data_IF_992410054342
#
_entry.id   IF_992410054342
#
_cell.length_a   1.000
_cell.length_b   1.000
_cell.length_c   1.000
_cell.angle_alpha   90.00
_cell.angle_beta   90.00
_cell.angle_gamma   90.00
#
_symmetry.space_group_name_H-M   'P 1'
#
loop_
_entity.id
_entity.type
_entity.pdbx_description
1 polymer ?
#
# COMPACT_ATOMS: atom_id res chain seq x y z
N UNK A 1 13.46 38.45 12.47
CA UNK A 1 12.17 38.29 11.94
C UNK A 1 11.44 36.84 12.62
N UNK A 2 10.32 37.13 13.05
CA UNK A 2 9.73 35.79 13.80
C UNK A 2 9.03 35.01 12.49
N UNK A 3 9.84 34.22 12.28
CA UNK A 3 8.98 32.92 10.72
C UNK A 3 8.49 32.00 11.84
N UNK A 4 7.92 32.06 12.83
CA UNK A 4 7.17 31.17 13.41
C UNK A 4 5.43 31.76 13.19
N UNK A 5 5.28 33.08 13.54
CA UNK A 5 4.35 34.14 13.58
C UNK A 5 4.29 34.41 11.77
N UNK A 6 5.09 34.37 11.08
CA UNK A 6 4.48 34.67 9.70
C UNK A 6 4.51 33.34 8.88
N UNK A 7 4.30 32.29 9.65
CA UNK A 7 4.19 31.04 8.66
C UNK A 7 2.46 30.54 9.90
N UNK A 8 2.19 30.68 11.01
CA UNK A 8 1.00 30.86 11.83
C UNK A 8 -0.09 31.97 10.86
N UNK A 9 0.10 33.36 10.15
CA UNK A 9 -0.21 34.37 9.41
C UNK A 9 -0.14 33.76 8.03
N UNK A 10 0.34 33.14 7.48
CA UNK A 10 0.14 32.58 5.98
C UNK A 10 -1.12 31.89 5.99
N UNK A 11 -1.20 30.75 7.18
CA UNK A 11 -1.99 29.88 6.92
C UNK A 11 -3.50 30.07 7.68
N UNK A 12 -4.05 31.53 8.39
CA UNK A 12 -4.33 31.98 8.50
C UNK A 12 -5.70 32.96 7.85
N UNK A 13 -4.51 32.77 6.40
CA UNK A 13 -4.82 33.98 5.33
C UNK A 13 -4.89 35.27 5.51
N UNK A 14 -3.77 35.68 6.58
CA UNK A 14 -3.70 37.08 7.12
C UNK A 14 -2.76 37.73 6.06
N UNK A 15 -2.23 37.33 5.34
CA UNK A 15 -0.79 38.11 4.99
C UNK A 15 -1.23 38.75 3.43
N UNK A 16 -0.90 39.29 3.12
CA UNK A 16 -1.29 40.40 1.13
C UNK A 16 -0.40 39.27 0.85
N UNK A 17 -0.97 39.42 -0.51
CA UNK A 17 -0.68 38.62 -1.86
C UNK A 17 1.22 38.56 -2.21
N UNK A 18 1.52 39.61 -1.68
CA UNK A 18 2.95 40.27 -1.65
C UNK A 18 3.38 39.57 -0.60
N UNK A 19 3.11 39.46 0.44
CA UNK A 19 3.73 39.01 2.03
C UNK A 19 3.71 37.53 1.40
N UNK A 20 2.73 37.30 1.12
CA UNK A 20 2.75 35.61 0.95
C UNK A 20 3.51 34.93 -0.25
N UNK A 21 3.67 35.60 -0.93
CA UNK A 21 4.59 35.41 -2.70
C UNK A 21 6.09 34.98 -1.95
N UNK A 22 6.67 36.61 -0.81
CA UNK A 22 7.70 36.93 -0.38
C UNK A 22 8.16 35.54 0.84
N UNK A 23 7.30 35.09 1.16
CA UNK A 23 6.91 33.72 2.23
C UNK A 23 7.29 32.42 1.66
N UNK A 24 6.27 32.04 0.49
CA UNK A 24 6.94 31.07 -0.81
C UNK A 24 8.36 31.12 -0.96
N UNK A 25 8.90 32.36 -1.11
CA UNK A 25 10.14 32.57 -1.50
C UNK A 25 11.25 31.57 -0.53
N UNK A 26 11.12 32.66 0.31
CA UNK A 26 11.93 32.31 1.73
C UNK A 26 11.88 30.07 2.24
N UNK A 27 10.97 29.84 1.78
CA UNK A 27 10.13 28.31 1.91
C UNK A 27 11.05 27.77 1.05
N UNK A 28 11.25 28.49 0.40
CA UNK A 28 12.46 27.64 -0.71
C UNK A 28 13.86 27.73 -0.43
N UNK A 29 14.10 28.79 0.57
CA UNK A 29 15.56 28.77 0.99
C UNK A 29 16.29 27.72 2.10
N UNK A 30 17.62 27.23 2.00
CA UNK A 30 18.15 26.94 3.39
C UNK A 30 17.98 26.85 4.22
N UNK A 31 17.69 28.43 4.88
CA UNK A 31 17.67 28.52 6.34
C UNK A 31 15.60 28.37 6.26
N UNK A 32 15.24 28.04 5.64
CA UNK A 32 13.84 27.55 5.96
C UNK A 32 13.93 25.96 6.34
N UNK A 33 14.70 25.41 5.52
CA UNK A 33 14.96 24.08 5.94
C UNK A 33 15.35 23.79 7.30
N UNK A 34 16.24 24.88 7.83
CA UNK A 34 17.02 24.49 9.10
C UNK A 34 15.73 24.71 9.83
N UNK A 35 15.03 26.31 10.19
CA UNK A 35 13.97 26.13 10.35
C UNK A 35 12.99 25.67 11.33
N UNK A 36 12.57 24.55 9.75
CA UNK A 36 11.33 24.12 10.20
C UNK A 36 12.03 22.93 10.39
N UNK A 37 12.95 21.97 9.97
CA UNK A 37 13.59 21.08 11.12
C UNK A 37 13.91 21.07 12.09
N UNK A 38 14.16 22.25 13.02
CA UNK A 38 14.28 22.70 14.08
C UNK A 38 12.86 22.57 15.38
N UNK A 39 11.82 23.63 14.19
CA UNK A 39 10.15 23.31 14.74
C UNK A 39 10.01 21.91 14.69
N UNK A 40 9.85 20.92 13.65
CA UNK A 40 9.41 19.49 13.85
C UNK A 40 9.95 19.23 14.74
N UNK A 41 11.15 18.64 15.20
CA UNK A 41 12.10 18.49 16.11
C UNK A 41 11.23 18.82 17.89
N UNK A 42 11.31 20.27 17.87
CA UNK A 42 10.30 20.68 18.44
C UNK A 42 9.27 20.14 19.13
N UNK A 43 7.87 20.27 18.14
CA UNK A 43 6.52 19.83 18.37
C UNK A 43 6.89 18.29 18.81
N UNK A 44 7.98 17.52 17.83
CA UNK A 44 7.52 15.73 18.49
C UNK A 44 8.17 15.78 19.80
N UNK A 45 9.18 16.48 20.38
CA UNK A 45 9.55 16.36 21.39
C UNK A 45 8.50 16.56 22.72
N UNK A 46 7.71 17.60 22.01
CA UNK A 46 6.57 18.44 23.20
C UNK A 46 5.39 17.27 23.11
N UNK A 47 5.13 16.62 22.34
CA UNK A 47 3.92 16.09 21.95
C UNK A 47 4.00 14.60 22.46
N UNK A 48 6.05 14.08 22.98
CA UNK A 48 6.33 12.86 23.49
C UNK A 48 5.72 13.11 25.02
N UNK A 49 5.63 14.23 25.72
CA UNK A 49 5.47 14.44 26.97
C UNK A 49 4.16 14.82 27.11
N UNK A 50 3.28 14.81 26.62
CA UNK A 50 1.64 14.73 26.64
C UNK A 50 1.21 13.51 26.83
N UNK A 51 1.39 12.47 27.31
CA UNK A 51 0.58 11.38 27.21
C UNK A 51 -0.55 11.55 28.00
N UNK A 52 -1.77 12.28 27.52
CA UNK A 52 -2.93 12.59 27.63
C UNK A 52 -3.87 12.90 26.63
N UNK A 53 -4.13 12.40 25.51
CA UNK A 53 -4.84 13.40 24.26
C UNK A 53 -6.52 12.39 24.73
N UNK A 54 -7.18 12.08 25.75
CA UNK A 54 -8.54 11.66 25.18
C UNK A 54 -9.49 12.38 24.34
N UNK A 55 -9.32 12.30 23.31
CA UNK A 55 -10.08 12.55 22.25
C UNK A 55 -11.53 12.51 22.69
N UNK A 56 -12.61 13.28 23.06
CA UNK A 56 -13.47 14.11 23.31
C UNK A 56 -14.63 14.08 22.08
N UNK A 57 -14.98 12.83 21.63
CA UNK A 57 -15.81 13.25 20.18
C UNK A 57 -17.48 13.28 20.51
N UNK A 58 -17.93 13.79 21.64
CA UNK A 58 -19.29 13.89 22.74
C UNK A 58 -19.94 15.27 22.03
N UNK A 59 -19.37 16.41 21.48
CA UNK A 59 -19.57 17.48 21.03
C UNK A 59 -20.42 16.92 19.38
N UNK A 60 -19.54 16.29 18.67
CA UNK A 60 -19.63 16.48 17.46
C UNK A 60 -20.86 15.54 17.15
N UNK A 61 -20.84 13.86 18.14
CA UNK A 61 -22.38 13.34 17.99
C UNK A 61 -23.71 14.00 18.10
N UNK A 62 -23.60 14.97 19.31
CA UNK A 62 -25.17 15.81 19.59
C UNK A 62 -25.13 16.80 18.12
N UNK A 63 -24.30 17.15 17.51
CA UNK A 63 -24.67 17.94 16.31
C UNK A 63 -24.99 17.33 15.42
N UNK A 64 -24.52 15.92 15.32
CA UNK A 64 -25.02 14.97 14.30
C UNK A 64 -26.68 14.14 14.44
N UNK A 65 -26.85 13.91 15.62
CA UNK A 65 -27.92 13.55 16.23
C UNK A 65 -29.27 14.62 16.17
N UNK A 66 -28.66 15.83 16.49
CA UNK A 66 -30.13 16.84 16.57
C UNK A 66 -30.40 17.44 15.06
N UNK A 67 -29.57 17.09 13.97
CA UNK A 67 -29.86 17.08 12.83
C UNK A 67 -30.75 15.93 12.28
N UNK A 68 -30.06 14.94 12.92
CA UNK A 68 -31.16 13.91 12.18
C UNK A 68 -32.86 13.73 12.50
N UNK A 69 -32.97 14.44 14.30
CA UNK A 69 -33.97 14.91 14.53
C UNK A 69 -35.26 15.54 14.25
N UNK A 70 -34.80 16.64 12.71
CA UNK A 70 -35.51 17.05 12.15
C UNK A 70 -36.20 16.82 11.24
N UNK A 71 -36.13 16.35 10.77
CA UNK A 71 -36.40 14.87 9.33
C UNK A 71 -38.01 14.41 9.83
N UNK A 72 -39.08 14.87 10.14
CA UNK A 72 -40.11 14.08 10.71
C UNK A 72 -41.00 14.63 9.53
N UNK A 73 -41.51 14.13 8.37
CA UNK A 73 -42.43 14.32 7.46
C UNK A 73 -43.79 14.21 8.04
N UNK A 74 -44.21 15.40 7.52
CA UNK A 74 -45.91 15.15 8.31
C UNK A 74 -46.82 14.18 7.83
N UNK A 75 -47.30 13.46 8.76
CA UNK A 75 -48.23 12.25 8.25
C UNK A 75 -49.70 12.92 8.30
N UNK A 76 -50.20 12.98 6.48
CA UNK A 76 -51.06 13.40 5.72
C UNK A 76 -51.76 12.47 6.19
N UNK A 77 -53.25 12.78 6.96
CA UNK A 77 -54.56 11.65 7.69
C UNK A 77 -55.45 12.20 6.41
N UNK A 78 -55.12 11.15 5.35
CA UNK A 78 -56.17 10.74 4.09
C UNK A 78 -57.71 10.15 4.77
N UNK A 79 -58.71 10.82 4.66
CA UNK A 79 -59.68 10.21 5.08
C UNK A 79 -60.58 9.32 4.18
N UNK A 80 -60.92 8.27 4.44
CA UNK A 80 -61.33 7.54 3.59
C UNK A 80 -62.95 7.81 2.88
N UNK A 81 -62.92 7.74 1.30
CA UNK A 81 -64.34 8.33 0.65
C UNK A 81 -64.78 7.14 1.05
N UNK A 82 -66.59 7.44 0.96
CA UNK A 82 -67.62 6.47 1.28
C UNK A 82 -67.23 5.33 -0.15
N UNK A 83 -67.63 4.06 0.59
CA UNK A 83 -67.85 2.93 -0.48
C UNK A 83 -69.33 3.42 -0.83
N UNK A 84 -69.36 3.06 -2.79
CA UNK A 84 -70.13 2.82 -3.62
C UNK A 84 -70.33 1.61 -4.08
N UNK A 85 -71.45 0.94 -3.69
CA UNK A 85 -71.10 -0.19 -4.24
C UNK A 85 -71.47 -0.26 -5.56
N UNK A 86 -70.16 -0.97 -6.41
CA UNK A 86 -70.07 -1.06 -7.71
C UNK A 86 -70.40 -2.40 -7.97
N UNK A 87 -71.56 -2.28 -8.88
CA UNK A 87 -71.80 -4.00 -9.22
C UNK A 87 -70.90 -4.59 -10.09
N UNK A 88 -70.15 -5.43 -9.55
CA UNK A 88 -69.41 -6.56 -10.28
C UNK A 88 -69.07 -7.08 -11.15
N UNK A 89 -70.71 -6.63 -12.02
CA UNK A 89 -70.74 -7.41 -13.13
C UNK A 89 -70.18 -6.74 -14.74
N UNK A 90 -70.24 -5.81 -14.15
CA UNK A 90 -70.40 -4.28 -15.30
C UNK A 90 -68.68 -4.29 -15.33
N UNK A 91 -67.64 -5.06 -14.61
CA UNK A 91 -66.17 -4.90 -14.93
C UNK A 91 -65.90 -6.19 -15.73
N UNK A 92 -66.72 -7.38 -16.03
CA UNK A 92 -66.38 -8.61 -16.14
C UNK A 92 -65.99 -8.45 -17.96
N UNK A 93 -66.51 -7.51 -18.17
CA UNK A 93 -66.56 -7.00 -19.83
C UNK A 93 -64.54 -6.57 -20.31
N UNK A 94 -64.18 -5.57 -19.27
CA UNK A 94 -62.76 -5.56 -19.08
C UNK A 94 -61.84 -6.25 -18.81
N UNK A 95 -62.02 -7.44 -17.97
CA UNK A 95 -61.11 -8.00 -17.44
C UNK A 95 -60.61 -9.19 -18.52
N UNK A 96 -61.55 -9.45 -19.54
CA UNK A 96 -61.22 -9.94 -20.89
C UNK A 96 -60.44 -9.10 -21.61
N UNK A 97 -60.42 -8.06 -22.00
CA UNK A 97 -59.56 -7.20 -22.71
C UNK A 97 -57.88 -6.95 -21.92
N UNK A 98 -57.71 -6.59 -20.67
CA UNK A 98 -57.20 -6.63 -19.74
C UNK A 98 -56.41 -7.80 -20.31
N UNK A 99 -56.56 -8.96 -20.13
CA UNK A 99 -55.75 -10.68 -19.86
C UNK A 99 -55.32 -10.80 -21.79
N UNK A 100 -56.05 -10.03 -22.73
CA UNK A 100 -55.56 -10.13 -23.67
C UNK A 100 -54.29 -9.14 -24.12
N UNK A 101 -54.73 -8.34 -23.71
CA UNK A 101 -53.62 -7.42 -23.54
C UNK A 101 -52.32 -7.37 -22.52
N UNK A 102 -52.36 -7.93 -21.67
CA UNK A 102 -51.15 -8.49 -20.65
C UNK A 102 -50.49 -10.31 -21.31
N UNK A 103 -51.61 -10.97 -22.13
CA UNK A 103 -50.95 -12.04 -23.15
C UNK A 103 -49.91 -11.77 -24.21
N UNK A 104 -50.61 -10.58 -24.90
CA UNK A 104 -50.37 -9.64 -26.34
C UNK A 104 -48.66 -9.50 -25.71
N UNK A 105 -48.89 -8.47 -24.84
CA UNK A 105 -47.70 -7.92 -23.83
C UNK A 105 -46.65 -8.22 -23.90
N UNK A 106 -46.75 -9.61 -22.85
CA UNK A 106 -46.07 -11.06 -22.81
C UNK A 106 -45.38 -11.39 -23.72
N UNK A 107 -46.32 -11.45 -24.64
CA UNK A 107 -45.96 -12.29 -26.53
C UNK A 107 -44.93 -11.44 -26.80
N UNK A 108 -45.32 -10.21 -27.05
CA UNK A 108 -44.29 -8.93 -27.53
C UNK A 108 -42.78 -8.74 -26.86
N UNK A 109 -42.85 -9.00 -25.25
CA UNK A 109 -41.84 -8.71 -24.55
C UNK A 109 -40.90 -9.75 -24.64
N UNK A 110 -41.85 -11.03 -24.60
CA UNK A 110 -41.06 -12.51 -24.53
C UNK A 110 -39.83 -12.82 -26.26
N UNK A 111 -40.92 -12.33 -27.15
CA UNK A 111 -40.47 -12.35 -28.53
C UNK A 111 -39.21 -10.89 -28.78
N UNK A 112 -39.21 -10.19 -27.84
CA UNK A 112 -37.79 -9.29 -27.66
C UNK A 112 -36.44 -9.95 -26.72
N UNK A 113 -36.96 -11.06 -26.59
CA UNK A 113 -35.56 -11.35 -25.51
C UNK A 113 -35.19 -12.45 -26.28
N UNK A 114 -35.58 -12.95 -27.60
CA UNK A 114 -34.69 -13.53 -28.60
C UNK A 114 -33.09 -12.79 -27.95
N UNK A 115 -31.77 -14.14 -27.30
CA UNK A 115 -30.39 -13.99 -27.10
C UNK A 115 -30.45 -13.51 -28.58
N UNK A 116 -30.34 -12.24 -28.97
CA UNK A 116 -29.07 -12.05 -30.28
C UNK A 116 -28.01 -12.76 -30.00
N UNK A 117 -28.02 -13.78 -30.32
CA UNK A 117 -26.84 -14.49 -30.57
C UNK A 117 -25.60 -13.89 -31.47
N UNK A 118 -25.57 -12.58 -31.39
CA UNK A 118 -24.39 -11.57 -31.42
C UNK A 118 -23.57 -12.72 -30.36
N UNK A 119 -22.20 -13.70 -31.62
CA UNK A 119 -21.16 -14.08 -30.75
C UNK A 119 -20.71 -12.14 -30.20
N UNK A 120 -21.05 -12.32 -28.99
CA UNK A 120 -20.21 -11.12 -28.10
C UNK A 120 -18.79 -12.23 -28.64
N UNK A 121 -17.99 -11.46 -29.47
CA UNK A 121 -16.30 -11.26 -29.18
C UNK A 121 -16.41 -10.75 -27.80
N UNK A 122 -16.31 -11.67 -26.81
CA UNK A 122 -15.32 -10.90 -25.70
C UNK A 122 -14.23 -10.69 -26.62
N UNK A 123 -13.90 -8.62 -26.50
CA UNK A 123 -12.83 -8.63 -26.52
C UNK A 123 -12.40 -9.29 -25.30
N UNK A 124 -12.04 -9.78 -25.04
CA UNK A 124 -10.82 -9.90 -24.06
C UNK A 124 -10.46 -9.09 -24.07
N UNK A 125 -10.60 -7.53 -23.44
CA UNK A 125 -9.93 -6.74 -23.01
C UNK A 125 -8.85 -7.51 -22.12
N UNK A 126 -7.53 -7.63 -22.79
CA UNK A 126 -6.24 -8.31 -22.61
C UNK A 126 -5.63 -7.63 -21.97
N UNK A 127 -5.96 -6.79 -20.44
CA UNK A 127 -5.29 -5.29 -20.23
C UNK A 127 -3.86 -5.76 -20.13
N UNK A 128 -3.19 -4.92 -21.35
CA UNK A 128 -1.78 -5.08 -21.22
C UNK A 128 -1.30 -4.78 -20.27
N UNK A 129 -0.08 -5.92 -19.52
CA UNK A 129 -0.09 -5.62 -18.56
C UNK A 129 1.85 -5.34 -18.96
N UNK A 130 2.24 -4.07 -18.00
CA UNK A 130 3.52 -3.53 -17.84
C UNK A 130 4.41 -4.49 -16.81
N UNK A 131 5.70 -4.72 -16.90
CA UNK A 131 6.87 -5.46 -16.71
C UNK A 131 7.51 -5.08 -15.90
N UNK A 132 8.01 -4.67 -14.79
CA UNK A 132 9.74 -3.67 -14.56
C UNK A 132 10.54 -4.78 -13.84
N UNK A 133 11.45 -4.99 -14.09
CA UNK A 133 12.18 -6.02 -13.66
C UNK A 133 13.69 -4.79 -13.38
N UNK A 134 14.08 -5.28 -12.01
CA UNK A 134 15.36 -4.84 -11.70
C UNK A 134 16.22 -5.98 -11.60
N UNK A 135 17.51 -5.46 -12.52
CA UNK A 135 18.46 -6.90 -12.50
C UNK A 135 19.60 -6.38 -10.50
N UNK A 136 20.08 -7.44 -10.20
CA UNK A 136 20.78 -7.08 -9.10
C UNK A 136 21.85 -5.93 -9.01
N UNK A 137 22.00 -5.07 -7.91
CA UNK A 137 22.50 -4.00 -8.04
C UNK A 137 22.25 -2.51 -8.55
N UNK A 138 20.25 -2.94 -9.10
CA UNK A 138 19.62 -1.79 -9.59
C UNK A 138 18.46 -1.94 -8.81
N UNK A 139 17.99 -0.12 -8.70
CA UNK A 139 16.66 0.11 -7.58
C UNK A 139 15.88 0.83 -8.36
N UNK A 140 14.65 1.00 -8.42
CA UNK A 140 14.30 1.87 -9.33
C UNK A 140 12.39 2.43 -8.67
N UNK A 141 12.36 3.72 -8.72
CA UNK A 141 11.24 3.97 -8.66
C UNK A 141 10.43 4.28 -9.71
N UNK A 142 9.10 3.81 -9.98
CA UNK A 142 8.25 3.79 -10.21
C UNK A 142 6.67 4.70 -9.73
N UNK A 143 6.38 5.23 -10.35
CA UNK A 143 5.12 6.41 -10.55
C UNK A 143 3.89 5.57 -11.22
N UNK A 144 2.79 5.18 -10.77
CA UNK A 144 1.59 4.85 -10.80
C UNK A 144 0.68 5.86 -11.34
N UNK A 145 -0.35 5.53 -12.14
CA UNK A 145 -1.44 6.60 -12.94
C UNK A 145 -2.45 7.17 -11.74
N UNK A 146 -2.88 6.11 -10.45
CA UNK A 146 -3.15 6.23 -9.90
C UNK A 146 -2.57 7.38 -8.33
N UNK A 147 -1.27 8.03 -8.67
CA UNK A 147 -0.82 8.57 -7.85
C UNK A 147 0.48 7.95 -6.57
N UNK A 148 -0.12 6.29 -7.17
CA UNK A 148 0.87 5.94 -6.10
C UNK A 148 2.51 5.73 -5.96
N UNK A 149 3.13 5.06 -5.39
CA UNK A 149 4.73 5.06 -5.73
C UNK A 149 5.02 3.59 -5.64
N UNK A 150 5.88 3.03 -6.37
CA UNK A 150 6.46 1.52 -6.19
C UNK A 150 8.09 1.81 -5.86
N UNK A 151 8.64 1.74 -4.77
CA UNK A 151 10.38 1.99 -4.79
C UNK A 151 10.75 -0.33 -5.18
N UNK A 152 11.07 -0.67 -6.00
CA UNK A 152 11.30 -1.92 -6.48
C UNK A 152 13.01 -1.93 -5.96
N UNK A 153 13.05 -3.10 -5.10
CA UNK A 153 14.78 -3.21 -5.04
C UNK A 153 15.39 -3.69 -5.97
N UNK A 154 16.46 -4.41 -5.80
CA UNK A 154 17.60 -5.17 -6.76
C UNK A 154 17.35 -6.53 -6.57
N UNK A 155 17.34 -7.17 -8.02
CA UNK A 155 16.99 -8.46 -7.88
C UNK A 155 15.42 -9.21 -8.18
N UNK A 156 14.44 -7.48 -8.18
CA UNK A 156 12.71 -7.84 -8.23
C UNK A 156 12.25 -7.75 -9.39
N UNK A 157 10.98 -8.24 -9.25
CA UNK A 157 10.10 -7.58 -10.47
C UNK A 157 8.41 -7.07 -10.06
N UNK A 158 8.17 -6.36 -11.01
CA UNK A 158 6.45 -5.86 -10.50
C UNK A 158 5.93 -5.87 -11.95
N UNK A 159 4.84 -6.35 -12.12
CA UNK A 159 3.82 -6.27 -12.74
C UNK A 159 2.97 -5.51 -12.49
N UNK A 160 1.84 -5.18 -13.35
CA UNK A 160 0.53 -4.45 -13.11
C UNK A 160 -0.19 -4.10 -14.59
N UNK A 161 -1.55 -3.44 -14.27
CA UNK A 161 -2.24 -3.51 -16.29
C UNK A 161 -1.74 -2.17 -16.44
N UNK A 162 -2.04 -1.63 -17.52
CA UNK A 162 -0.88 -0.71 -17.58
C UNK A 162 -2.55 0.32 -17.61
N UNK A 163 -3.69 0.32 -17.67
CA UNK A 163 -4.72 0.56 -16.76
C UNK A 163 -5.11 0.71 -15.28
N UNK A 164 -4.38 1.41 -14.97
CA UNK A 164 -4.07 0.77 -13.30
C UNK A 164 -5.19 1.76 -12.60
N UNK A 165 -5.53 2.89 -13.01
CA UNK A 165 -6.84 3.74 -12.05
C UNK A 165 -8.03 2.56 -11.94
N UNK A 166 -8.26 2.08 -12.82
CA UNK A 166 -9.51 1.01 -12.75
C UNK A 166 -9.19 -0.44 -12.06
N UNK A 167 -8.00 -0.89 -11.88
CA UNK A 167 -7.60 -2.23 -12.38
C UNK A 167 -6.41 -1.94 -11.23
N UNK A 168 -5.92 -1.52 -9.47
CA UNK A 168 -5.40 -1.15 -9.06
C UNK A 168 -4.43 -2.91 -8.50
N UNK A 169 -4.29 -3.71 -9.56
CA UNK A 169 -3.37 -4.94 -9.15
C UNK A 169 -2.10 -4.72 -9.76
N UNK A 170 -1.38 -5.76 -8.70
CA UNK A 170 0.29 -5.67 -8.30
C UNK A 170 0.44 -7.27 -8.51
N UNK A 171 1.55 -8.03 -9.03
CA UNK A 171 2.54 -8.99 -8.71
C UNK A 171 3.44 -8.68 -8.42
N UNK A 172 4.06 -8.98 -7.55
CA UNK A 172 5.47 -8.92 -7.00
C UNK A 172 6.34 -9.97 -6.93
N UNK A 173 7.31 -9.86 -7.03
CA UNK A 173 8.80 -10.91 -6.89
C UNK A 173 9.55 -10.50 -6.59
N UNK A 174 10.41 -10.51 -5.27
CA UNK A 174 11.48 -10.17 -4.90
C UNK A 174 11.25 -8.90 -3.77
N UNK A 175 11.26 -8.11 -3.47
CA UNK A 175 11.29 -6.71 -2.77
C UNK A 175 11.10 -5.83 -3.00
N UNK A 176 9.88 -5.02 -2.45
CA UNK A 176 9.16 -3.34 -2.70
C UNK A 176 8.33 -2.65 -1.54
N UNK A 177 8.76 -1.50 -1.59
CA UNK A 177 8.20 -0.58 -1.06
C UNK A 177 7.25 0.18 -1.23
N UNK A 178 5.80 0.31 -1.16
CA UNK A 178 4.70 0.98 -1.21
C UNK A 178 4.51 1.96 -0.79
N UNK A 179 4.00 2.98 -1.49
CA UNK A 179 3.00 3.97 -0.92
C UNK A 179 2.29 4.34 -1.78
N UNK A 180 0.62 4.29 -1.20
CA UNK A 180 -0.66 3.69 -1.51
C UNK A 180 -1.23 4.68 -1.92
N UNK A 181 -1.75 5.59 -3.12
CA UNK A 181 -2.62 6.57 -2.47
C UNK A 181 -3.93 6.35 -1.76
N UNK A 182 -4.76 7.19 -1.61
CA UNK A 182 -5.70 7.20 -0.83
C UNK A 182 -6.84 6.94 -1.84
N UNK A 183 -7.78 5.82 -2.22
CA UNK A 183 -8.82 5.34 -2.60
C UNK A 183 -9.64 4.38 -1.94
N UNK A 184 -10.39 4.28 -1.15
CA UNK A 184 -11.49 3.62 -0.38
C UNK A 184 -12.64 2.83 -1.15
N UNK A 185 -12.34 3.59 -2.31
CA UNK A 185 -13.70 2.74 -3.52
C UNK A 185 -12.77 1.94 -4.33
N UNK A 186 -11.16 2.15 -4.42
CA UNK A 186 -11.30 1.10 -5.37
C UNK A 186 -9.74 0.57 -4.41
N UNK A 187 -9.81 -0.49 -4.26
CA UNK A 187 -8.72 -1.51 -3.19
C UNK A 187 -7.49 -1.41 -4.12
N UNK A 188 -5.80 -1.49 -3.68
CA UNK A 188 -4.85 -1.52 -3.81
C UNK A 188 -4.18 -3.17 -3.66
N UNK A 189 -4.30 -3.54 -4.22
CA UNK A 189 -3.48 -5.15 -4.03
C UNK A 189 -2.39 -5.81 -4.61
N UNK A 190 -1.61 -6.12 -4.01
CA UNK A 190 -0.24 -6.81 -4.38
C UNK A 190 -0.55 -8.88 -4.06
N UNK A 191 0.35 -8.97 -5.14
CA UNK A 191 -0.11 -10.86 -5.14
C UNK A 191 1.02 -10.95 -5.42
N UNK A 192 1.81 -11.66 -4.23
CA UNK A 192 3.40 -12.62 -3.97
C UNK A 192 3.24 -13.66 -3.28
N UNK A 193 3.61 -14.94 -4.34
CA UNK A 193 3.81 -15.67 -3.68
C UNK A 193 2.64 -16.62 -3.08
N UNK A 194 1.62 -16.40 -4.10
CA UNK A 194 0.22 -17.09 -3.28
C UNK A 194 -0.32 -15.74 -1.73
N UNK A 195 -0.03 -14.77 -1.51
CA UNK A 195 -0.38 -14.20 -0.31
C UNK A 195 -0.65 -12.91 -1.18
N UNK A 196 -1.83 -11.98 -0.62
CA UNK A 196 -2.61 -10.97 -1.40
C UNK A 196 -2.58 -9.95 -0.19
N UNK A 197 -2.14 -9.02 -0.86
CA UNK A 197 -2.06 -7.67 0.53
C UNK A 197 -3.09 -6.65 -0.19
N UNK A 198 -4.00 -6.55 0.29
CA UNK A 198 -4.86 -5.58 0.21
C UNK A 198 -4.67 -4.02 1.04
N UNK A 199 -4.51 -3.18 0.61
CA UNK A 199 -4.33 -1.75 0.98
C UNK A 199 -5.36 -0.77 0.34
N UNK A 200 -5.67 0.57 1.35
CA UNK A 200 -6.70 1.47 1.10
C UNK A 200 -6.08 2.96 1.16
N UNK A 201 -4.80 2.69 1.58
CA UNK A 201 -4.27 4.08 1.74
C UNK A 201 -3.22 4.20 2.59
N UNK A 202 -1.77 3.46 2.08
CA UNK A 202 -0.92 2.74 3.08
C UNK A 202 0.12 2.98 2.44
N UNK A 203 1.01 3.03 3.63
CA UNK A 203 2.93 2.43 3.12
C UNK A 203 3.36 1.19 4.18
N UNK A 204 3.60 0.58 3.04
CA UNK A 204 3.87 -0.98 3.64
C UNK A 204 5.08 -1.93 2.99
N UNK A 205 6.06 -2.86 3.09
CA UNK A 205 7.01 -3.25 2.66
C UNK A 205 6.58 -4.77 2.36
N UNK A 206 6.80 -5.20 1.14
CA UNK A 206 6.96 -6.85 0.95
C UNK A 206 8.33 -7.42 0.38
N UNK A 207 8.62 -8.59 0.83
CA UNK A 207 9.84 -9.30 1.01
C UNK A 207 9.61 -10.28 0.69
N UNK A 208 9.97 -11.33 0.21
CA UNK A 208 10.26 -13.04 -0.22
C UNK A 208 11.92 -13.35 -0.52
N UNK A 209 13.16 -11.94 0.04
CA UNK A 209 13.90 -12.47 0.03
C UNK A 209 14.35 -13.81 1.30
N UNK A 210 15.21 -14.46 1.08
CA UNK A 210 15.87 -15.61 2.09
C UNK A 210 14.62 -16.01 2.96
N UNK A 211 13.28 -15.98 2.69
CA UNK A 211 12.12 -16.77 3.18
C UNK A 211 12.00 -18.28 1.94
N UNK A 212 12.44 -19.02 2.63
CA UNK A 212 11.89 -20.30 1.47
C UNK A 212 10.06 -20.25 1.17
N UNK A 213 9.80 -19.99 0.10
CA UNK A 213 8.51 -19.84 -0.36
C UNK A 213 7.28 -18.92 1.25
N UNK A 214 7.87 -17.86 1.39
CA UNK A 214 7.47 -17.15 2.55
C UNK A 214 7.38 -15.78 1.80
N UNK A 215 6.35 -15.44 2.63
CA UNK A 215 6.21 -13.62 1.99
C UNK A 215 6.16 -12.75 3.84
N UNK A 216 7.05 -11.85 3.49
CA UNK A 216 7.25 -10.76 4.64
C UNK A 216 6.52 -9.84 4.74
N UNK A 217 5.47 -8.98 5.29
CA UNK A 217 4.98 -8.26 5.21
C UNK A 217 4.90 -7.34 5.94
N UNK A 218 5.12 -6.35 5.86
CA UNK A 218 5.63 -4.81 7.26
C UNK A 218 4.39 -3.75 6.70
N UNK A 219 3.88 -3.17 7.80
CA UNK A 219 2.74 -1.93 7.84
C UNK A 219 3.91 -1.01 8.45
N UNK A 220 3.75 0.27 7.53
CA UNK A 220 4.66 1.66 8.41
C UNK A 220 3.56 2.71 8.39
N UNK A 221 2.85 2.31 7.45
CA UNK A 221 1.18 3.61 7.71
C UNK A 221 -0.21 2.60 7.61
N UNK A 222 -0.84 3.52 8.23
CA UNK A 222 -2.14 2.64 7.77
C UNK A 222 -2.95 1.57 7.84
N UNK A 223 -3.59 0.89 7.42
CA UNK A 223 -4.16 -1.14 7.73
C UNK A 223 -3.78 -1.27 6.54
N UNK A 224 -3.03 -2.38 6.47
CA UNK A 224 -3.23 -3.80 5.26
C UNK A 224 -3.52 -5.03 5.69
N UNK A 225 -4.94 -5.26 4.63
CA UNK A 225 -5.03 -6.78 5.07
C UNK A 225 -4.43 -7.77 4.18
N UNK A 226 -3.80 -8.95 4.89
CA UNK A 226 -3.27 -10.49 4.21
C UNK A 226 -4.21 -11.29 3.93
N UNK A 227 -4.16 -11.95 2.64
CA UNK A 227 -5.01 -12.90 2.65
C UNK A 227 -4.38 -14.52 1.80
N UNK A 228 -3.99 -15.50 2.33
CA UNK A 228 -3.55 -16.74 1.61
C UNK A 228 -4.49 -17.15 0.43
N UNK A 229 -4.06 -17.38 -0.44
CA UNK A 229 -4.20 -18.01 -1.89
C UNK A 229 -5.83 -19.13 -1.35
N UNK A 230 -6.85 -19.34 -1.29
CA UNK A 230 -7.29 -20.75 -0.54
C UNK A 230 -8.05 -20.46 0.56
N UNK A 231 -7.76 -19.70 1.18
CA UNK A 231 -7.85 -19.32 2.82
C UNK A 231 -9.11 -17.85 2.73
N UNK A 232 -9.92 -18.35 4.20
CA UNK A 232 -11.14 -17.38 3.81
C UNK A 232 -10.45 -16.53 5.40
N UNK A 233 -9.36 -16.45 6.42
CA UNK A 233 -8.55 -16.00 6.68
C UNK A 233 -8.05 -14.70 6.26
N UNK A 234 -8.20 -13.81 6.78
CA UNK A 234 -8.05 -12.07 6.74
C UNK A 234 -7.03 -12.09 8.16
N UNK A 235 -5.64 -11.46 7.85
CA UNK A 235 -5.05 -11.15 8.45
C UNK A 235 -4.58 -9.51 8.54
N UNK A 236 -5.17 -8.77 9.64
CA UNK A 236 -4.91 -7.07 9.33
C UNK A 236 -3.25 -6.86 10.56
N UNK A 237 -2.60 -5.86 10.01
CA UNK A 237 -1.43 -5.36 10.26
C UNK A 237 -1.99 -3.95 10.99
N UNK A 238 -0.84 -3.73 12.05
CA UNK A 238 -1.24 -2.32 11.90
C UNK A 238 0.09 -1.85 12.31
N UNK A 239 0.75 -0.66 12.07
CA UNK A 239 1.88 -0.08 12.45
C UNK A 239 2.63 -0.45 12.61
N UNK A 240 4.00 -0.86 12.78
CA UNK A 240 4.90 -1.59 13.02
C UNK A 240 4.96 -3.26 13.43
N UNK A 241 3.70 -3.48 12.74
CA UNK A 241 3.55 -4.96 12.66
C UNK A 241 4.22 -5.68 11.29
N UNK A 242 5.17 -6.90 11.51
CA UNK A 242 5.30 -7.42 10.14
C UNK A 242 4.75 -9.08 10.29
N UNK A 243 4.11 -9.46 9.29
CA UNK A 243 3.92 -11.10 9.26
C UNK A 243 4.54 -11.66 8.05
N UNK A 244 5.14 -13.12 8.99
CA UNK A 244 5.68 -13.62 7.60
C UNK A 244 4.66 -14.90 7.32
N UNK A 245 4.31 -14.95 6.35
CA UNK A 245 3.01 -15.91 5.63
C UNK A 245 3.94 -17.06 4.35
N UNK A 246 3.64 -17.96 4.68
CA UNK A 246 3.26 -19.17 3.22
C UNK A 246 2.00 -19.51 3.46
N UNK A 247 1.74 -19.76 1.59
CA UNK A 247 0.76 -20.32 1.88
C UNK A 247 -0.20 -21.37 2.51
N UNK A 248 0.84 -22.32 2.88
CA UNK A 248 0.44 -23.61 3.56
C UNK A 248 0.36 -23.32 5.07
N UNK A 249 0.32 -22.05 5.66
CA UNK A 249 1.14 -21.84 6.87
C UNK A 249 -0.72 -21.58 7.71
N UNK A 250 -1.07 -22.60 8.48
CA UNK A 250 -2.42 -22.46 9.19
C UNK A 250 -3.14 -21.16 9.92
N UNK A 251 -1.77 -20.66 10.69
CA UNK A 251 -1.57 -19.94 11.85
C UNK A 251 -0.67 -19.05 11.62
N UNK A 252 -0.60 -18.19 10.47
CA UNK A 252 0.32 -16.91 10.34
C UNK A 252 0.56 -15.78 11.92
N UNK A 253 1.84 -15.47 12.34
CA UNK A 253 2.07 -14.90 13.45
C UNK A 253 2.69 -13.67 13.06
N UNK A 254 1.98 -12.33 13.57
CA UNK A 254 2.39 -11.00 13.98
C UNK A 254 3.53 -10.63 14.61
N UNK A 255 4.58 -10.07 14.21
CA UNK A 255 6.20 -9.39 14.85
C UNK A 255 6.10 -8.50 14.96
N UNK A 256 5.79 -7.28 16.68
CA UNK A 256 6.65 -6.00 16.38
C UNK A 256 7.89 -5.39 15.99
N UNK A 257 7.87 -4.94 15.20
CA UNK A 257 9.33 -4.96 14.51
C UNK A 257 9.85 -3.11 14.41
N UNK A 258 11.12 -3.10 14.37
CA UNK A 258 11.21 -1.77 13.92
C UNK A 258 11.50 -1.30 12.46
N UNK A 259 10.07 -0.21 12.33
CA UNK A 259 10.02 -0.12 10.93
C UNK A 259 10.79 0.76 10.00
N UNK A 260 12.28 1.30 10.75
CA UNK A 260 12.93 1.73 9.80
C UNK A 260 14.30 1.09 9.40
N UNK A 261 14.53 -0.49 9.78
CA UNK A 261 14.97 -1.63 9.91
C UNK A 261 14.84 -2.45 8.19
N UNK A 262 13.45 -1.99 8.14
CA UNK A 262 12.63 -2.70 6.85
C UNK A 262 12.97 -1.81 5.86
N UNK A 263 12.87 -0.62 5.35
CA UNK A 263 13.03 0.64 4.45
C UNK A 263 14.16 1.31 4.28
N UNK A 264 15.06 1.10 5.34
CA UNK A 264 16.41 1.36 5.00
C UNK A 264 17.12 1.44 3.65
N UNK A 265 16.75 0.18 2.92
CA UNK A 265 17.53 0.01 1.44
C UNK A 265 16.71 0.57 0.65
N UNK A 266 15.16 1.52 1.06
CA UNK A 266 15.33 2.67 -0.13
C UNK A 266 16.08 4.10 -0.11
N UNK A 267 16.65 4.29 1.02
CA UNK A 267 17.47 4.98 1.15
C UNK A 267 18.92 4.84 1.00
N UNK A 268 19.13 3.82 0.32
CA UNK A 268 20.66 3.39 0.30
C UNK A 268 21.29 2.80 1.27
N UNK A 269 21.18 2.58 2.60
CA UNK A 269 21.69 2.03 3.36
C UNK A 269 21.70 0.58 4.05
N UNK A 270 22.79 -0.24 3.56
CA UNK A 270 22.91 -1.77 4.02
C UNK A 270 23.00 -1.64 5.37
N UNK A 271 22.22 -2.98 5.69
CA UNK A 271 22.21 -3.14 6.90
C UNK A 271 22.49 -4.99 7.09
N UNK A 272 22.81 -5.39 8.12
CA UNK A 272 23.33 -6.58 8.65
C UNK A 272 22.53 -6.67 9.83
N UNK A 273 21.61 -7.69 9.90
CA UNK A 273 20.83 -7.94 11.46
C UNK A 273 21.11 -9.52 12.26
N UNK A 274 22.12 -9.82 12.72
CA UNK A 274 22.13 -11.30 12.81
C UNK A 274 22.07 -12.24 11.47
N UNK A 275 22.99 -11.70 10.44
CA UNK A 275 22.77 -12.39 9.31
C UNK A 275 23.31 -13.48 9.80
N UNK A 276 23.14 -15.22 9.34
CA UNK A 276 24.66 -15.87 8.66
C UNK A 276 25.56 -15.60 7.36
N UNK A 277 26.32 -16.08 7.40
CA UNK A 277 27.98 -15.57 6.22
C UNK A 277 26.74 -15.97 4.89
N UNK A 278 25.78 -17.28 4.73
CA UNK A 278 25.17 -17.24 3.71
C UNK A 278 24.59 -16.07 3.23
N UNK A 279 23.38 -15.37 4.04
CA UNK A 279 22.49 -14.50 4.14
C UNK A 279 23.39 -13.26 3.79
N UNK A 280 24.47 -13.01 4.53
CA UNK A 280 25.57 -11.40 3.43
C UNK A 280 25.64 -11.91 2.36
N UNK A 281 26.47 -13.45 1.90
CA UNK A 281 26.60 -13.20 0.72
C UNK A 281 25.79 -13.31 -0.34
N UNK A 282 24.51 -13.59 0.21
CA UNK A 282 23.00 -13.10 -0.61
C UNK A 282 22.33 -11.80 -0.90
N UNK A 283 23.22 -10.48 -0.03
CA UNK A 283 22.53 -9.98 0.05
C UNK A 283 23.84 -8.91 -0.45
N UNK A 284 24.95 -8.98 -0.52
CA UNK A 284 26.04 -8.70 -1.11
C UNK A 284 25.88 -9.23 -2.79
N UNK A 285 25.44 -9.70 -2.92
CA UNK A 285 25.36 -10.46 -4.81
C UNK A 285 23.80 -9.78 -5.51
N UNK A 286 22.82 -9.36 -4.21
CA UNK A 286 21.60 -8.67 -4.70
C UNK A 286 21.78 -7.47 -4.70
N UNK A 287 22.85 -6.77 -3.99
CA UNK A 287 22.80 -5.09 -3.66
C UNK A 287 24.11 -4.49 -4.27
N UNK A 288 24.90 -5.18 -4.88
CA UNK A 288 26.32 -4.87 -5.53
C UNK A 288 26.26 -5.22 -7.29
N UNK A 289 25.21 -6.36 -7.08
CA UNK A 289 25.53 -6.91 -8.47
C UNK A 289 26.09 -7.85 -8.59
N UNK A 290 27.16 -8.73 -7.49
CA UNK A 290 28.30 -9.46 -8.29
C UNK A 290 28.35 -10.71 -7.79
N UNK A 291 28.92 -11.75 -8.33
CA UNK A 291 28.73 -13.09 -8.00
C UNK A 291 30.21 -13.17 -6.85
N UNK A 292 29.77 -13.96 -6.24
CA UNK A 292 30.63 -14.63 -4.89
C UNK A 292 30.69 -15.87 -4.67
N UNK A 293 31.94 -16.28 -5.31
CA UNK A 293 32.86 -17.53 -4.57
C UNK A 293 33.28 -17.46 -3.25
N UNK A 294 32.93 -19.03 -2.62
CA UNK A 294 33.36 -19.28 -1.24
C UNK A 294 34.07 -20.54 -1.21
N UNK A 295 35.19 -20.58 -0.61
CA UNK A 295 36.30 -21.31 -0.40
C UNK A 295 35.86 -22.01 1.26
N UNK A 296 36.53 -22.76 1.69
CA UNK A 296 36.30 -23.63 2.83
C UNK A 296 35.22 -23.11 3.95
N UNK A 297 35.33 -23.20 4.85
CA UNK A 297 34.49 -23.45 5.46
C UNK A 297 33.74 -22.19 6.39
N UNK A 298 32.51 -21.68 6.24
CA UNK A 298 32.07 -20.19 6.69
C UNK A 298 32.40 -20.06 8.57
N UNK A 299 32.45 -19.27 8.91
CA UNK A 299 32.27 -18.80 10.44
C UNK A 299 30.70 -18.79 10.66
N UNK A 300 30.94 -19.52 12.04
CA UNK A 300 28.74 -19.53 12.39
C UNK A 300 28.53 -18.43 12.98
N UNK A 301 29.64 -17.29 12.96
CA UNK A 301 29.20 -15.81 13.36
C UNK A 301 28.36 -15.41 12.96
N UNK A 302 27.72 -14.39 13.57
CA UNK A 302 26.41 -13.39 12.75
C UNK A 302 26.50 -12.48 12.36
N UNK A 303 26.75 -11.87 11.19
CA UNK A 303 26.68 -10.52 10.97
C UNK A 303 25.68 -9.13 11.18
N UNK A 304 26.32 -8.57 12.16
CA UNK A 304 25.77 -7.41 12.51
C UNK A 304 26.57 -5.92 12.28
N UNK A 305 25.39 -4.94 11.58
CA UNK A 305 26.21 -3.58 11.15
C UNK A 305 25.21 -2.85 10.12
N UNK A 306 25.57 -1.27 9.86
CA UNK A 306 25.12 -0.66 9.35
C UNK A 306 26.35 -0.05 8.15
N UNK A 307 25.75 0.06 6.92
CA UNK A 307 26.56 1.03 6.04
C UNK A 307 25.84 1.69 5.60
N UNK A 308 26.80 3.41 5.33
CA UNK A 308 25.97 4.41 4.65
C UNK A 308 25.70 4.56 4.11
N UNK A 309 24.62 5.13 2.97
CA UNK A 309 24.54 4.93 1.54
C UNK A 309 25.56 5.42 0.77
N UNK A 310 25.49 4.72 -0.47
CA UNK A 310 26.45 4.54 -1.16
C UNK A 310 27.86 3.78 -0.78
N UNK A 311 28.11 3.22 0.21
CA UNK A 311 29.05 2.25 0.82
C UNK A 311 29.92 1.31 -0.13
N UNK A 312 30.99 1.56 -0.78
CA UNK A 312 32.05 0.86 -1.46
C UNK A 312 31.40 -0.69 -1.19
N UNK A 313 31.57 -1.69 -2.04
CA UNK A 313 31.60 -3.21 -2.05
C UNK A 313 33.17 -3.38 -1.21
N UNK A 314 34.38 -2.76 -1.68
CA UNK A 314 35.47 -3.30 -0.99
C UNK A 314 35.65 -3.08 0.21
N UNK A 315 35.16 -1.37 0.37
CA UNK A 315 35.06 -1.58 2.35
C UNK A 315 33.87 -2.01 2.76
N UNK A 316 32.64 -2.27 2.50
CA UNK A 316 32.46 -3.78 2.66
C UNK A 316 32.89 -4.99 3.29
N UNK A 317 33.22 -5.62 2.22
CA UNK A 317 33.96 -6.70 2.48
C UNK A 317 35.13 -6.81 3.51
N UNK A 318 35.68 -5.63 3.48
CA UNK A 318 36.72 -5.34 4.01
C UNK A 318 36.37 -5.61 6.26
N UNK A 319 35.70 -5.08 6.08
CA UNK A 319 34.68 -4.89 7.73
C UNK A 319 34.60 -6.22 8.07
N UNK A 320 34.08 -6.69 6.55
CA UNK A 320 33.07 -8.45 6.72
C UNK A 320 34.16 -9.33 7.02
N UNK A 321 35.55 -9.17 6.21
CA UNK A 321 36.39 -10.28 6.04
C UNK A 321 37.20 -10.33 7.66
N UNK A 322 37.39 -8.77 8.50
CA UNK A 322 37.77 -8.93 9.88
C UNK A 322 36.82 -9.47 11.20
N UNK A 323 35.73 -9.14 10.43
CA UNK A 323 34.58 -9.49 11.68
C UNK A 323 33.85 -10.93 11.62
N UNK A 324 34.71 -11.88 10.34
CA UNK A 324 33.70 -13.01 9.97
C UNK A 324 35.07 -14.05 9.64
N UNK A 325 36.42 -13.33 9.79
CA UNK A 325 37.81 -14.42 9.84
C UNK A 325 37.94 -14.65 8.49
N UNK A 326 37.64 -14.15 7.00
CA UNK A 326 37.76 -14.53 5.92
C UNK A 326 39.15 -13.63 5.09
N UNK A 327 39.42 -14.17 4.14
CA UNK A 327 40.24 -13.41 2.97
C UNK A 327 39.67 -13.31 2.18
N UNK A 328 39.88 -12.46 1.21
CA UNK A 328 38.97 -12.08 -0.03
C UNK A 328 39.55 -11.38 -1.30
N UNK A 329 39.51 -11.92 -2.20
CA UNK A 329 39.57 -10.85 -3.68
C UNK A 329 38.78 -10.51 -4.35
N UNK A 330 38.35 -9.20 -5.19
CA UNK A 330 37.60 -8.61 -5.33
C UNK A 330 38.16 -8.17 -7.27
N UNK A 331 37.77 -8.84 -8.02
CA UNK A 331 37.77 -8.68 -9.16
C UNK A 331 36.72 -7.93 -10.32
N UNK A 332 36.69 -6.99 -10.89
CA UNK A 332 35.33 -6.10 -11.15
C UNK A 332 33.98 -6.45 -10.59
N UNK A 333 33.04 -8.17 -11.32
CA UNK A 333 31.89 -8.06 -10.34
C UNK A 333 32.11 -9.70 -9.82
N UNK A 334 33.65 -9.89 -9.50
CA UNK A 334 33.60 -11.36 -8.72
C UNK A 334 33.97 -10.95 -7.63
N UNK A 335 34.34 -11.86 -6.72
CA UNK A 335 34.15 -11.91 -5.67
C UNK A 335 34.71 -13.70 -5.27
N UNK A 336 36.05 -13.54 -4.28
CA UNK A 336 36.38 -14.86 -4.08
C UNK A 336 36.62 -14.54 -2.68
N UNK A 337 36.28 -15.69 -1.87
CA UNK A 337 36.29 -15.74 -0.62
C UNK A 337 37.37 -16.66 -0.13
N UNK A 338 38.13 -16.71 0.90
CA UNK A 338 38.59 -17.82 1.55
C UNK A 338 38.96 -18.18 2.86
N UNK A 339 37.96 -18.73 3.31
CA UNK A 339 38.34 -19.19 4.80
C UNK A 339 39.41 -20.01 5.18
N UNK A 340 40.05 -19.70 6.49
CA UNK A 340 41.38 -20.60 6.70
C UNK A 340 40.96 -21.84 7.59
#
# INVERSE_FOLDING_TARGET
MDHKKRMDDFYSGKLSPQQAQEFLEWLESPEAEEFLSAEIIQLWSEKLKSQDYAWDNSPLWHKINAEKSGFSKPYVNKSQPPKENVSIWSWAKYAAALVLIGVSAYAYFSTQQRPTNNPVTEVLSSSLWITKTNPSGQKTKILLSDGSTIFLNSASSVSYPEDFQTNRKVTLEGEAFFEVAKDPEHPFSVESKGITTTALGTSFNISTFNRQDKVAVTLITGKVKLQQLGSTQEIELNPGEESVLAVDEANPKKYAVNIRDRILWTEGVLRFQNNTFTDVIEILQRWYGVTVQVTGQPSKDLATGTFDNNESLRNVLHVLSESMNFTYQLNEKQVLIHFN
#
